data_IF_462467000456
#
_entry.id   IF_462467000456
#
_cell.length_a   1.000
_cell.length_b   1.000
_cell.length_c   1.000
_cell.angle_alpha   90.00
_cell.angle_beta   90.00
_cell.angle_gamma   90.00
#
_symmetry.space_group_name_H-M   'P 1'
#
loop_
_entity.id
_entity.type
_entity.pdbx_description
1 polymer ?
#
# COMPACT_ATOMS: atom_id res chain seq x y z
N UNK A 1 -3.04 -9.72 -28.85
CA UNK A 1 -3.60 -8.39 -27.51
C UNK A 1 -3.81 -8.65 -26.56
N UNK A 2 -2.59 -8.36 -25.20
CA UNK A 2 -3.02 -8.57 -24.09
C UNK A 2 -4.49 -7.84 -23.53
N UNK A 3 -5.43 -8.46 -22.80
CA UNK A 3 -6.18 -7.92 -22.46
C UNK A 3 -6.47 -7.03 -21.42
N UNK A 4 -6.67 -5.89 -21.23
CA UNK A 4 -6.23 -4.75 -20.03
C UNK A 4 -7.17 -5.35 -18.94
N UNK A 5 -5.55 -5.78 -17.80
CA UNK A 5 -6.60 -6.45 -16.47
C UNK A 5 -6.67 -5.53 -15.28
N UNK A 6 -8.24 -5.46 -15.35
CA UNK A 6 -8.48 -4.59 -13.66
C UNK A 6 -7.98 -5.33 -12.73
N UNK A 7 -7.27 -4.54 -11.31
CA UNK A 7 -6.98 -5.04 -10.09
C UNK A 7 -7.69 -4.30 -8.82
N UNK A 8 -6.99 -4.69 -7.77
CA UNK A 8 -7.53 -3.89 -6.70
C UNK A 8 -6.08 -3.30 -6.21
N UNK A 9 -6.16 -1.92 -5.49
CA UNK A 9 -5.00 -1.74 -4.36
C UNK A 9 -5.01 -2.43 -3.23
N UNK A 10 -4.15 -3.48 -2.74
CA UNK A 10 -4.41 -4.21 -0.93
C UNK A 10 -3.50 -3.34 -0.17
N UNK A 11 -3.30 -2.77 -0.34
CA UNK A 11 -2.29 -1.92 0.70
C UNK A 11 -2.88 -0.30 1.24
N UNK A 12 -2.48 0.39 2.39
CA UNK A 12 -3.44 1.38 2.95
C UNK A 12 -3.08 2.28 1.65
N UNK A 13 -1.80 2.65 1.16
CA UNK A 13 -1.31 3.40 0.58
C UNK A 13 -0.62 2.67 -0.80
N UNK A 14 -0.82 2.41 -1.98
CA UNK A 14 0.22 1.97 -2.83
C UNK A 14 0.81 3.18 -3.99
N UNK A 15 1.76 2.73 -3.73
CA UNK A 15 2.82 3.82 -4.82
C UNK A 15 3.14 3.70 -6.34
N UNK A 16 2.63 4.28 -7.50
CA UNK A 16 3.20 4.30 -8.71
C UNK A 16 4.03 4.80 -8.89
N UNK A 17 5.26 4.48 -9.48
CA UNK A 17 6.51 4.84 -9.54
C UNK A 17 6.96 4.95 -10.99
N UNK A 18 8.02 5.66 -11.47
CA UNK A 18 8.40 5.85 -13.16
C UNK A 18 8.86 4.64 -13.14
N UNK A 19 9.76 3.99 -12.89
CA UNK A 19 10.23 3.14 -13.30
C UNK A 19 10.08 1.57 -12.10
N UNK A 20 10.43 0.63 -12.80
CA UNK A 20 9.56 -0.79 -11.92
C UNK A 20 11.10 -0.95 -11.19
N UNK A 21 10.99 -0.56 -10.44
CA UNK A 21 11.58 -0.57 -8.73
C UNK A 21 11.31 0.21 -7.47
N UNK A 22 11.98 0.33 -6.39
CA UNK A 22 11.61 0.26 -5.03
C UNK A 22 12.26 1.89 -4.83
N UNK A 23 13.75 2.27 -5.78
CA UNK A 23 14.25 3.62 -6.09
C UNK A 23 13.61 4.12 -6.89
N UNK A 24 13.22 3.92 -7.95
CA UNK A 24 11.94 4.25 -8.74
C UNK A 24 10.85 5.79 -8.23
N UNK A 25 11.42 6.83 -8.76
CA UNK A 25 10.50 8.29 -8.06
C UNK A 25 9.09 7.64 -8.30
N UNK A 26 8.49 8.36 -6.73
CA UNK A 26 6.70 7.95 -6.97
C UNK A 26 6.11 9.37 -7.31
N UNK A 27 5.33 8.95 -8.70
CA UNK A 27 4.52 10.04 -9.69
C UNK A 27 3.18 10.35 -9.02
N UNK A 28 2.80 8.54 -8.10
CA UNK A 28 1.54 9.20 -8.12
C UNK A 28 1.31 8.07 -6.84
N UNK A 29 0.12 8.36 -6.06
CA UNK A 29 0.04 7.39 -5.03
C UNK A 29 -1.87 6.99 -5.33
N UNK A 30 -2.01 5.86 -5.32
CA UNK A 30 -3.05 5.02 -5.28
C UNK A 30 -3.76 4.70 -4.12
N UNK A 31 -5.15 4.97 -3.38
CA UNK A 31 -5.22 4.68 -2.06
C UNK A 31 -5.71 2.98 -2.01
N UNK A 32 -6.18 2.53 -0.78
CA UNK A 32 -6.46 1.26 -0.67
C UNK A 32 -8.15 0.80 -1.43
N UNK A 33 -8.43 -0.18 -1.88
CA UNK A 33 -9.35 -0.38 -2.77
C UNK A 33 -9.41 0.40 -4.00
N UNK A 34 -8.86 0.97 -4.63
CA UNK A 34 -8.86 2.08 -6.08
C UNK A 34 -8.44 1.17 -6.80
N UNK A 35 -9.47 0.84 -7.84
CA UNK A 35 -9.14 -0.30 -8.98
C UNK A 35 -8.24 0.79 -9.63
N UNK A 36 -7.28 -0.37 -10.62
CA UNK A 36 -6.04 -0.13 -11.79
C UNK A 36 -6.16 -0.39 -12.62
N UNK A 37 -5.94 -0.10 -13.80
CA UNK A 37 -5.86 -0.73 -14.84
C UNK A 37 -4.43 -1.72 -15.62
N UNK A 38 -4.07 -2.86 -15.37
CA UNK A 38 -2.54 -3.28 -15.75
C UNK A 38 -2.17 -4.06 -17.17
N UNK A 39 -1.66 -2.39 -17.80
CA UNK A 39 -1.33 -2.61 -19.09
C UNK A 39 0.04 -3.78 -19.25
N UNK A 40 0.69 -3.87 -18.48
CA UNK A 40 1.93 -4.62 -18.63
C UNK A 40 2.85 -5.24 -17.13
N UNK A 41 3.46 -6.39 -17.30
CA UNK A 41 4.01 -6.69 -16.20
C UNK A 41 5.47 -7.19 -16.64
N UNK A 42 6.49 -6.84 -15.69
CA UNK A 42 7.93 -6.73 -15.40
C UNK A 42 8.25 -7.58 -14.23
N UNK A 43 8.75 -8.51 -14.47
CA UNK A 43 10.11 -8.62 -13.27
C UNK A 43 9.09 -8.72 -11.49
N UNK A 44 7.69 -8.60 -12.04
CA UNK A 44 6.76 -8.95 -10.34
C UNK A 44 6.43 -7.02 -10.13
N UNK A 45 6.69 -6.17 -11.34
CA UNK A 45 5.93 -5.15 -11.36
C UNK A 45 4.68 -5.02 -12.19
N UNK A 46 3.70 -4.38 -12.21
CA UNK A 46 2.46 -3.70 -12.47
C UNK A 46 2.67 -2.84 -13.51
N UNK A 47 2.92 -2.21 -14.37
CA UNK A 47 2.52 -0.66 -15.33
C UNK A 47 1.12 -0.53 -15.22
N UNK A 48 0.84 0.48 -14.50
CA UNK A 48 -0.65 0.36 -14.14
C UNK A 48 -1.27 1.46 -14.64
N UNK A 49 -2.75 2.16 -14.94
CA UNK A 49 -3.09 3.54 -15.31
C UNK A 49 -4.08 3.50 -14.36
N UNK A 50 -4.49 4.54 -14.21
CA UNK A 50 -5.63 4.68 -13.28
C UNK A 50 -6.83 5.56 -13.84
N UNK A 51 -8.05 4.70 -13.94
CA UNK A 51 -9.12 5.07 -14.56
C UNK A 51 -9.70 6.73 -14.05
N UNK A 52 -9.71 6.89 -15.05
CA UNK A 52 -9.99 8.44 -14.79
C UNK A 52 -9.35 9.58 -14.75
N UNK A 53 -8.02 8.97 -14.24
CA UNK A 53 -6.96 9.73 -13.87
C UNK A 53 -5.92 10.21 -15.11
N UNK A 54 -4.68 11.60 -15.52
CA UNK A 54 -3.86 11.01 -16.53
C UNK A 54 -2.66 10.49 -15.42
N UNK A 55 -2.78 9.30 -15.08
CA UNK A 55 -1.59 9.00 -13.79
C UNK A 55 -1.44 7.26 -14.39
N UNK A 56 -0.10 7.05 -14.91
CA UNK A 56 0.45 6.08 -15.52
C UNK A 56 1.55 5.75 -14.88
N UNK A 57 2.31 4.16 -14.48
CA UNK A 57 3.69 4.05 -13.67
C UNK A 57 3.37 2.80 -13.50
N UNK A 58 4.19 2.24 -12.50
CA UNK A 58 4.57 1.46 -11.83
C UNK A 58 4.67 0.97 -10.60
N UNK A 59 3.72 0.07 -10.43
CA UNK A 59 2.96 -0.82 -8.94
C UNK A 59 3.87 -1.97 -9.11
N UNK A 60 4.44 -2.28 -7.08
CA UNK A 60 4.86 -3.61 -7.52
C UNK A 60 3.83 -3.98 -7.16
N UNK A 61 3.61 -5.75 -7.63
CA UNK A 61 2.65 -6.89 -7.92
C UNK A 61 1.96 -7.23 -6.66
N UNK A 62 3.03 -7.10 -5.31
CA UNK A 62 2.51 -7.14 -3.72
C UNK A 62 1.71 -6.39 -3.09
N UNK A 63 1.38 -5.45 -3.72
CA UNK A 63 0.36 -4.02 -3.67
C UNK A 63 -1.21 -4.01 -4.13
N UNK A 64 -1.17 -5.13 -5.10
CA UNK A 64 -2.32 -5.05 -5.86
C UNK A 64 -3.12 -6.73 -5.85
N UNK A 65 -3.88 -6.58 -6.37
CA UNK A 65 -4.95 -8.17 -5.92
C UNK A 65 -5.84 -8.60 -6.95
N UNK A 66 -5.73 -9.56 -7.59
CA UNK A 66 -6.75 -9.99 -8.41
C UNK A 66 -8.32 -9.61 -7.75
N UNK A 67 -8.73 -9.89 -6.54
CA UNK A 67 -9.86 -9.36 -6.15
C UNK A 67 -10.71 -8.35 -6.21
N UNK A 68 -11.56 -7.73 -6.48
CA UNK A 68 -12.15 -7.07 -6.16
C UNK A 68 -12.43 -6.47 -5.12
N UNK A 69 -12.30 -5.36 -4.37
CA UNK A 69 -12.00 -4.88 -3.31
C UNK A 69 -12.81 -3.82 -3.23
N UNK A 70 -14.36 -4.02 -2.70
CA UNK A 70 -15.55 -2.87 -2.66
C UNK A 70 -15.56 -2.19 -1.31
N UNK A 71 -15.75 -0.87 -1.12
CA UNK A 71 -15.83 -0.16 -0.29
C UNK A 71 -17.21 0.19 0.17
N UNK A 72 -17.98 -0.73 0.56
CA UNK A 72 -19.87 -0.57 1.08
C UNK A 72 -19.96 1.02 1.82
N UNK A 73 -20.20 1.86 0.96
CA UNK A 73 -21.08 3.26 2.11
C UNK A 73 -22.31 2.88 2.46
N UNK A 74 -22.87 2.24 3.45
CA UNK A 74 -24.16 2.66 3.96
C UNK A 74 -24.24 3.90 4.81
N UNK A 75 -25.42 4.58 4.44
CA UNK A 75 -25.48 6.18 4.99
C UNK A 75 -25.64 6.18 6.26
N UNK A 76 -25.25 7.55 7.19
CA UNK A 76 -25.20 7.85 8.42
C UNK A 76 -23.93 7.88 9.23
N UNK A 77 -23.06 7.33 8.71
CA UNK A 77 -21.85 7.15 9.60
C UNK A 77 -20.48 7.84 8.54
N UNK A 78 -20.92 9.44 8.33
CA UNK A 78 -19.73 10.20 7.55
C UNK A 78 -18.50 9.97 8.72
N UNK A 79 -18.54 10.10 9.94
CA UNK A 79 -17.26 10.19 10.81
C UNK A 79 -16.67 8.93 10.85
N UNK A 80 -17.04 7.60 9.95
CA UNK A 80 -16.28 6.27 10.38
C UNK A 80 -15.96 5.80 8.98
N UNK A 81 -16.03 7.08 7.71
CA UNK A 81 -15.54 7.09 6.60
C UNK A 81 -13.97 6.77 6.40
N UNK A 82 -13.48 7.83 7.91
CA UNK A 82 -11.82 7.81 8.23
C UNK A 82 -11.36 6.05 8.93
N UNK A 83 -12.49 5.41 9.13
CA UNK A 83 -11.99 4.20 9.54
C UNK A 83 -12.17 2.76 8.43
N UNK A 84 -12.80 3.25 7.37
CA UNK A 84 -13.03 1.89 6.40
C UNK A 84 -11.72 1.12 6.06
N UNK A 85 -10.72 2.12 5.81
CA UNK A 85 -9.55 1.64 5.30
C UNK A 85 -9.03 0.49 6.73
N UNK A 86 -9.37 0.59 7.82
CA UNK A 86 -9.14 -0.13 8.69
C UNK A 86 -9.92 -1.46 8.69
N UNK A 87 -11.35 -1.77 8.40
CA UNK A 87 -11.99 -2.60 7.87
C UNK A 87 -11.24 -3.65 6.98
N UNK A 88 -11.40 -3.22 5.90
CA UNK A 88 -10.19 -3.82 4.93
C UNK A 88 -9.33 -4.41 5.22
N UNK A 89 -8.67 -4.04 5.71
CA UNK A 89 -6.85 -4.33 6.61
C UNK A 89 -7.66 -5.25 7.30
N UNK A 90 -8.51 -5.36 8.23
CA UNK A 90 -8.70 -6.27 8.78
C UNK A 90 -9.39 -7.74 8.97
N UNK A 91 -9.78 -7.77 7.69
CA UNK A 91 -9.71 -8.87 7.14
C UNK A 91 -8.67 -9.86 6.87
N UNK A 92 -7.20 -8.80 7.31
CA UNK A 92 -5.94 -9.94 7.92
C UNK A 92 -5.91 -9.93 9.48
N UNK A 93 -7.01 -9.54 10.40
CA UNK A 93 -6.90 -10.00 11.43
C UNK A 93 -6.20 -8.80 12.24
N UNK A 94 -5.20 -7.82 11.60
CA UNK A 94 -4.30 -6.90 12.23
C UNK A 94 -5.33 -5.19 12.23
N UNK A 95 -5.82 -4.65 13.49
CA UNK A 95 -6.20 -3.09 13.25
C UNK A 95 -6.11 -2.71 14.76
N UNK A 96 -6.15 -1.68 15.01
CA UNK A 96 -6.05 -0.59 16.34
C UNK A 96 -6.92 -0.81 17.27
N UNK A 97 -8.22 -1.59 17.11
CA UNK A 97 -8.84 -2.33 18.17
C UNK A 97 -8.22 -3.37 19.17
N UNK A 98 -8.01 -4.68 17.95
CA UNK A 98 -7.29 -6.02 18.35
C UNK A 98 -5.67 -5.66 18.76
N UNK A 99 -5.24 -4.68 18.22
CA UNK A 99 -3.59 -4.00 19.30
C UNK A 99 -4.21 -3.37 20.52
N UNK A 100 -4.95 -2.79 20.82
CA UNK A 100 -5.17 -2.02 21.55
C UNK A 100 -6.02 -3.35 22.84
N UNK A 101 -6.84 -4.06 22.86
CA UNK A 101 -7.23 -5.00 23.06
C UNK A 101 -5.66 -6.24 23.96
N UNK A 102 -4.74 -6.29 22.70
CA UNK A 102 -3.87 -7.19 23.20
C UNK A 102 -2.64 -6.83 23.95
N UNK A 103 -2.40 -5.02 23.97
CA UNK A 103 -1.91 -4.45 25.48
C UNK A 103 -2.46 -4.55 26.84
N UNK A 104 -3.93 -4.56 26.26
CA UNK A 104 -4.70 -4.91 27.93
C UNK A 104 -4.51 -5.86 28.28
N UNK A 105 -4.64 -6.88 27.95
CA UNK A 105 -4.39 -8.56 27.67
C UNK A 105 -3.04 -8.93 27.91
N UNK A 106 -2.08 -8.19 27.95
CA UNK A 106 -0.65 -8.67 27.91
C UNK A 106 0.11 -7.86 27.93
N UNK A 107 0.32 -7.13 30.08
CA UNK A 107 1.04 -6.03 30.51
C UNK A 107 2.40 -6.15 30.29
N UNK A 108 2.81 -7.45 30.15
CA UNK A 108 4.56 -7.92 30.55
C UNK A 108 5.51 -7.62 28.69
N UNK A 109 4.41 -7.29 27.90
CA UNK A 109 4.79 -7.01 26.40
C UNK A 109 5.17 -5.82 26.15
N UNK A 110 6.59 -5.67 25.99
CA UNK A 110 7.48 -4.30 25.45
C UNK A 110 6.99 -3.78 23.86
N UNK A 111 5.86 -3.00 24.35
CA UNK A 111 5.72 -2.31 22.84
C UNK A 111 6.69 -0.67 22.04
N UNK A 112 7.43 -0.45 23.29
CA UNK A 112 8.18 0.55 22.90
C UNK A 112 9.26 0.30 21.08
N UNK A 113 9.86 -0.72 20.80
CA UNK A 113 10.23 -1.14 20.09
C UNK A 113 9.50 -0.76 18.41
N UNK A 114 7.83 -1.35 18.67
CA UNK A 114 6.86 -1.27 17.75
C UNK A 114 6.54 -0.05 17.48
N UNK A 115 6.37 0.99 18.34
CA UNK A 115 5.85 1.82 18.45
C UNK A 115 6.89 3.31 17.88
N UNK A 116 8.31 2.68 18.29
CA UNK A 116 9.42 3.68 17.32
C UNK A 116 9.86 3.26 15.93
N UNK A 117 9.09 1.63 15.62
CA UNK A 117 9.43 1.34 14.18
C UNK A 117 8.33 2.08 13.62
N UNK A 118 7.06 1.96 13.89
CA UNK A 118 5.62 2.87 13.40
C UNK A 118 6.04 3.83 12.93
N UNK A 119 6.73 5.10 13.94
CA UNK A 119 7.30 6.67 13.51
C UNK A 119 8.64 6.46 12.48
N UNK A 120 9.22 5.74 12.21
CA UNK A 120 10.64 5.31 11.97
C UNK A 120 9.92 5.58 10.44
N UNK A 121 10.44 6.22 9.31
CA UNK A 121 10.42 6.16 7.85
C UNK A 121 11.62 6.92 7.25
N UNK A 122 11.92 5.89 6.66
CA UNK A 122 12.92 6.64 5.51
C UNK A 122 12.78 7.18 4.33
N UNK A 123 13.29 8.53 4.40
CA UNK A 123 12.81 8.82 2.74
C UNK A 123 13.79 8.27 1.79
N UNK A 124 13.23 8.42 0.27
CA UNK A 124 13.56 8.23 -0.55
C UNK A 124 15.12 8.73 -0.91
N UNK A 125 15.55 10.07 -0.74
CA UNK A 125 16.95 10.10 -0.25
C UNK A 125 17.64 9.37 0.34
N UNK A 126 17.24 9.44 1.43
CA UNK A 126 18.50 8.15 2.32
C UNK A 126 18.00 6.72 1.60
N UNK A 127 17.10 6.10 1.27
CA UNK A 127 17.26 5.31 0.68
C UNK A 127 18.46 4.72 -0.88
N UNK A 128 18.22 5.79 -1.70
CA UNK A 128 19.00 5.91 -2.46
C UNK A 128 20.66 5.92 -2.31
N UNK A 129 20.79 6.65 -1.12
CA UNK A 129 22.21 7.22 -0.61
C UNK A 129 22.59 5.65 -0.07
N UNK A 130 21.72 4.72 1.00
CA UNK A 130 22.45 3.74 1.38
C UNK A 130 22.40 2.63 0.20
N UNK A 131 21.58 2.69 -0.96
CA UNK A 131 22.03 2.06 -2.08
C UNK A 131 22.93 2.05 -2.75
N UNK A 132 23.63 3.20 -2.89
CA UNK A 132 24.82 3.87 -3.56
C UNK A 132 25.75 3.38 -2.87
N UNK A 133 25.33 3.86 -1.39
CA UNK A 133 26.73 3.24 -0.63
C UNK A 133 27.23 2.09 0.13
N UNK A 134 26.17 1.22 -0.02
CA UNK A 134 25.54 -0.49 -0.33
C UNK A 134 26.50 -0.98 -1.20
N UNK A 135 26.54 -0.67 -2.48
CA UNK A 135 27.06 -1.11 -4.12
C UNK A 135 25.61 -2.00 -4.00
N UNK A 136 24.70 -1.87 -3.85
CA UNK A 136 23.43 -2.94 -3.88
C UNK A 136 23.08 -2.99 -5.31
N UNK A 137 23.03 -4.03 -6.19
CA UNK A 137 22.53 -3.99 -7.62
C UNK A 137 21.23 -4.38 -7.63
N UNK A 138 20.25 -3.76 -8.52
CA UNK A 138 19.25 -3.22 -8.56
C UNK A 138 18.55 -2.74 -9.77
#
# INVERSE_FOLDING_TARGET
MSTPRTMSVQVKTGQIRSTPSFLGAIVAEAPYAQQVQVLEEKSGWMRVSVPGRNVQGWMHGSALSAKRIVLQAGADDVQKAATTGEIALAGKGFNKQVEDQYRAQNKDVDFTWIDRMQKSSASMTQLRQFAKDGQLNM
#
